data_IF_983043109128
#
_entry.id   IF_983043109128
#
_cell.length_a   1.000
_cell.length_b   1.000
_cell.length_c   1.000
_cell.angle_alpha   90.00
_cell.angle_beta   90.00
_cell.angle_gamma   90.00
#
_symmetry.space_group_name_H-M   'P 1'
#
loop_
_entity.id
_entity.type
_entity.pdbx_description
1 polymer ?
#
# COMPACT_ATOMS: atom_id res chain seq x y z
N UNK A 1 10.36 17.41 30.98
CA UNK A 1 12.03 17.23 29.93
C UNK A 1 11.36 16.27 28.78
N UNK A 2 11.76 17.03 27.39
CA UNK A 2 11.07 16.26 26.13
C UNK A 2 12.00 15.35 25.75
N UNK A 3 11.76 13.92 25.83
CA UNK A 3 12.43 12.83 25.27
C UNK A 3 12.64 13.00 23.87
N UNK A 4 13.69 13.33 23.57
CA UNK A 4 13.94 12.98 22.06
C UNK A 4 14.25 11.97 21.72
N UNK A 5 13.26 11.07 20.88
CA UNK A 5 13.59 9.44 20.65
C UNK A 5 14.64 10.51 19.05
N UNK A 6 15.99 9.19 19.70
CA UNK A 6 16.95 9.02 18.60
C UNK A 6 16.48 9.01 17.82
N UNK A 7 16.37 9.41 16.19
CA UNK A 7 16.23 9.54 14.75
C UNK A 7 17.27 8.42 14.39
N UNK A 8 17.70 7.09 14.75
CA UNK A 8 19.18 6.39 14.06
C UNK A 8 18.78 6.49 13.01
N UNK A 9 20.01 6.27 11.97
CA UNK A 9 20.58 6.29 11.01
C UNK A 9 20.80 4.51 10.55
N UNK A 10 20.12 3.64 11.07
CA UNK A 10 20.42 2.68 10.80
C UNK A 10 19.51 1.64 10.07
N UNK A 11 20.08 1.28 8.30
CA UNK A 11 19.84 0.53 7.51
C UNK A 11 19.63 -0.98 8.07
N UNK A 12 18.20 -1.18 8.78
CA UNK A 12 18.90 -2.76 9.02
C UNK A 12 17.85 -3.41 8.21
N UNK A 13 18.91 -3.53 7.34
CA UNK A 13 17.77 -4.99 6.88
C UNK A 13 17.93 -6.40 7.09
N UNK A 14 17.39 -5.91 8.32
CA UNK A 14 16.83 -7.46 8.70
C UNK A 14 16.06 -8.42 7.55
N UNK A 15 16.89 -9.11 6.59
CA UNK A 15 16.10 -9.82 5.42
C UNK A 15 15.72 -11.38 5.91
N UNK A 16 14.86 -11.46 7.44
CA UNK A 16 14.33 -12.38 8.25
C UNK A 16 12.80 -12.53 8.15
N UNK A 17 12.39 -13.30 6.79
CA UNK A 17 11.01 -13.28 6.52
C UNK A 17 9.33 -13.07 7.34
N UNK A 18 10.04 -11.73 7.30
CA UNK A 18 9.04 -10.89 7.42
C UNK A 18 8.09 -9.91 6.50
N UNK A 19 6.83 -10.59 6.41
CA UNK A 19 5.70 -10.03 5.64
C UNK A 19 5.83 -8.36 5.47
N UNK A 20 6.10 -7.76 6.47
CA UNK A 20 5.78 -6.60 6.66
C UNK A 20 7.62 -5.98 7.50
N UNK A 21 7.88 -4.74 7.18
CA UNK A 21 8.85 -3.92 7.67
C UNK A 21 8.86 -2.60 7.10
N UNK A 22 10.05 -2.27 7.90
CA UNK A 22 10.18 -0.77 7.58
C UNK A 22 11.62 -0.67 7.94
N UNK A 23 11.85 0.75 6.87
CA UNK A 23 13.41 1.08 6.83
C UNK A 23 13.77 2.41 7.11
N UNK A 24 15.14 3.20 6.76
CA UNK A 24 15.20 4.21 6.59
C UNK A 24 15.94 4.68 5.88
N UNK A 25 16.14 6.16 5.16
CA UNK A 25 17.36 6.91 4.42
C UNK A 25 17.20 8.50 5.40
N UNK A 26 18.05 9.35 5.12
CA UNK A 26 17.93 10.30 5.44
C UNK A 26 17.04 11.06 4.99
N UNK A 27 16.08 11.57 6.00
CA UNK A 27 14.89 12.59 5.88
C UNK A 27 13.24 11.08 4.92
N UNK A 28 13.47 10.41 5.28
CA UNK A 28 12.99 9.51 4.44
C UNK A 28 12.13 7.79 5.42
N UNK A 29 11.46 7.64 5.26
CA UNK A 29 11.05 5.92 5.94
C UNK A 29 10.39 5.58 4.91
N UNK A 30 10.86 4.08 4.44
CA UNK A 30 9.63 3.75 3.47
C UNK A 30 9.38 1.96 4.38
N UNK A 31 8.00 2.14 4.32
CA UNK A 31 7.25 0.77 4.72
C UNK A 31 6.91 -0.18 3.60
N UNK A 32 6.57 -1.14 4.12
CA UNK A 32 6.04 -2.37 3.07
C UNK A 32 4.89 -3.44 4.34
N UNK A 33 4.27 -3.69 3.52
CA UNK A 33 3.06 -4.21 4.31
C UNK A 33 2.62 -5.05 3.18
N UNK A 34 2.04 -6.65 4.13
CA UNK A 34 1.30 -7.52 3.48
C UNK A 34 0.02 -7.46 3.23
N UNK A 35 -0.54 -7.27 2.52
CA UNK A 35 -2.22 -7.02 1.90
C UNK A 35 -2.15 -8.89 1.90
N UNK A 36 -1.63 -9.95 2.12
CA UNK A 36 -2.54 -10.80 2.45
C UNK A 36 -2.43 -11.08 3.88
N UNK A 37 -2.39 -10.75 4.95
CA UNK A 37 -2.30 -10.88 6.08
C UNK A 37 -3.65 -11.76 6.27
N UNK A 38 -4.88 -11.08 5.84
CA UNK A 38 -5.96 -11.72 6.29
C UNK A 38 -6.24 -12.14 4.25
N UNK A 39 -6.27 -13.65 3.54
CA UNK A 39 -6.78 -13.62 2.45
C UNK A 39 -6.93 -15.18 2.84
N UNK A 40 -7.55 -15.65 1.33
CA UNK A 40 -8.07 -16.88 1.33
C UNK A 40 -6.66 -18.01 1.05
N UNK A 41 -5.98 -17.38 0.69
CA UNK A 41 -4.88 -18.26 -0.44
C UNK A 41 -3.39 -18.18 0.24
N UNK A 42 -2.99 -17.63 1.00
CA UNK A 42 -1.54 -17.20 1.29
C UNK A 42 -0.91 -17.20 2.69
N UNK A 43 -1.78 -18.56 3.38
CA UNK A 43 -1.60 -18.82 4.68
C UNK A 43 -0.93 -20.22 4.85
N UNK A 44 0.09 -20.33 4.97
CA UNK A 44 1.14 -21.39 5.50
C UNK A 44 0.83 -22.40 6.48
N UNK A 45 -0.15 -22.28 7.71
CA UNK A 45 -0.82 -22.38 8.37
C UNK A 45 -2.08 -21.64 9.43
N UNK A 46 -3.22 -22.54 8.30
CA UNK A 46 -4.46 -21.79 8.51
C UNK A 46 -4.75 -21.86 10.15
N UNK A 47 -5.03 -21.12 11.01
CA UNK A 47 -5.19 -20.61 12.18
C UNK A 47 -6.56 -20.24 11.71
N UNK A 48 -7.56 -18.85 12.59
CA UNK A 48 -8.49 -18.32 11.79
C UNK A 48 -8.64 -17.45 10.92
N UNK A 49 -7.11 -17.01 10.06
CA UNK A 49 -7.52 -16.02 9.24
C UNK A 49 -8.18 -16.62 7.94
N UNK A 50 -8.15 -18.08 7.85
CA UNK A 50 -9.24 -17.95 6.82
C UNK A 50 -10.55 -17.59 6.87
N UNK A 51 -11.18 -18.03 8.11
CA UNK A 51 -12.53 -17.87 8.50
C UNK A 51 -12.46 -15.90 8.44
N UNK A 52 -11.72 -15.39 9.24
CA UNK A 52 -11.87 -14.38 9.22
C UNK A 52 -12.06 -13.47 7.68
N UNK A 53 -11.42 -13.94 6.70
CA UNK A 53 -11.16 -13.47 5.47
C UNK A 53 -12.77 -13.74 4.57
N UNK A 54 -12.76 -14.99 4.81
CA UNK A 54 -14.33 -15.36 4.66
C UNK A 54 -15.43 -14.23 4.69
N UNK A 55 -15.24 -14.41 6.41
CA UNK A 55 -16.28 -13.42 6.70
C UNK A 55 -16.13 -12.09 6.37
N UNK A 56 -15.17 -11.73 6.07
CA UNK A 56 -15.24 -10.26 5.73
C UNK A 56 -15.31 -10.10 4.37
N UNK A 57 -15.19 -10.94 3.45
CA UNK A 57 -15.45 -11.20 2.21
C UNK A 57 -17.05 -11.12 1.70
N UNK A 58 -17.36 -11.74 2.60
CA UNK A 58 -18.94 -12.19 2.92
C UNK A 58 -19.90 -10.60 3.10
N UNK A 59 -19.24 -10.50 4.16
CA UNK A 59 -19.64 -8.86 4.75
C UNK A 59 -19.57 -7.80 3.24
N UNK A 60 -18.39 -7.93 2.77
CA UNK A 60 -18.07 -6.53 1.57
C UNK A 60 -18.96 -6.98 0.72
N UNK A 61 -19.17 -8.34 0.13
CA UNK A 61 -19.90 -8.55 -0.92
C UNK A 61 -21.48 -8.72 -0.40
N UNK A 62 -22.21 -8.97 0.64
CA UNK A 62 -23.51 -8.30 1.03
C UNK A 62 -23.56 -6.96 0.81
N UNK A 63 -22.71 -5.80 1.20
CA UNK A 63 -22.53 -4.32 0.64
C UNK A 63 -22.28 -4.17 -0.49
N UNK A 64 -22.47 -4.77 -1.44
CA UNK A 64 -22.29 -4.61 -2.78
C UNK A 64 -20.93 -3.87 -3.13
N UNK A 65 -19.45 -4.29 -2.29
CA UNK A 65 -18.41 -3.40 -2.65
C UNK A 65 -17.88 -4.19 -3.85
N UNK A 66 -16.77 -3.11 -4.76
CA UNK A 66 -16.67 -3.69 -6.06
C UNK A 66 -15.17 -4.45 -5.69
N UNK A 67 -14.48 -4.03 -4.68
CA UNK A 67 -13.47 -5.10 -4.36
C UNK A 67 -13.73 -6.11 -3.55
N UNK A 68 -14.78 -7.15 -3.17
CA UNK A 68 -15.65 -8.00 -2.97
C UNK A 68 -14.70 -9.15 -3.63
N UNK A 69 -13.72 -9.18 -3.77
CA UNK A 69 -13.33 -10.68 -5.00
C UNK A 69 -12.03 -11.76 -3.77
N UNK A 70 -12.87 -12.82 -3.99
CA UNK A 70 -12.11 -13.88 -3.39
C UNK A 70 -10.29 -13.78 -3.78
N UNK A 71 -9.83 -12.88 -4.87
CA UNK A 71 -8.42 -13.19 -5.09
C UNK A 71 -7.96 -11.42 -4.51
N UNK A 72 -8.69 -10.86 -3.60
CA UNK A 72 -8.03 -9.65 -2.91
C UNK A 72 -8.13 -10.37 -1.51
N UNK A 73 -6.81 -9.48 -0.84
CA UNK A 73 -6.85 -9.97 0.17
C UNK A 73 -6.64 -8.37 1.38
N UNK A 74 -6.56 -8.49 3.00
CA UNK A 74 -6.89 -7.67 3.30
C UNK A 74 -5.32 -7.38 4.84
N UNK A 75 -5.63 -6.08 5.33
CA UNK A 75 -4.57 -6.16 6.01
C UNK A 75 -5.68 -6.31 7.51
N UNK A 76 -4.89 -6.54 8.28
CA UNK A 76 -5.18 -7.34 9.72
C UNK A 76 -4.56 -6.02 10.83
N UNK A 77 -5.43 -6.29 11.79
CA UNK A 77 -5.97 -5.23 13.06
C UNK A 77 -4.04 -5.22 13.32
N UNK A 78 -3.58 -5.99 13.83
CA UNK A 78 -2.20 -5.98 14.48
C UNK A 78 -0.79 -5.02 13.37
N UNK A 79 -1.26 -5.54 11.92
CA UNK A 79 -0.51 -4.67 11.47
C UNK A 79 -0.96 -3.71 11.11
N UNK A 80 -2.51 -3.14 11.02
CA UNK A 80 -2.42 -2.08 10.83
C UNK A 80 -2.24 -1.36 11.96
N UNK A 81 -2.26 -1.54 13.23
CA UNK A 81 -2.09 -0.53 14.35
C UNK A 81 -0.30 -0.03 14.01
N UNK A 82 0.50 -1.43 13.90
CA UNK A 82 1.96 -1.14 13.21
C UNK A 82 2.13 0.47 12.14
N UNK A 83 1.47 -0.18 11.11
CA UNK A 83 1.41 0.54 10.09
C UNK A 83 1.29 2.16 10.72
N UNK A 84 0.54 2.67 11.17
CA UNK A 84 -0.44 3.78 12.58
C UNK A 84 1.23 4.36 13.06
N UNK A 85 1.95 3.24 14.12
CA UNK A 85 2.47 3.44 14.58
C UNK A 85 3.91 4.16 13.77
N UNK A 86 4.16 3.47 13.04
CA UNK A 86 5.24 3.66 11.57
C UNK A 86 5.13 5.28 11.25
N UNK A 87 4.03 5.72 10.67
CA UNK A 87 3.85 7.03 10.23
C UNK A 87 3.83 7.46 11.92
N UNK A 88 3.29 8.05 12.87
CA UNK A 88 3.43 8.87 14.38
C UNK A 88 4.95 8.49 14.56
N UNK A 89 5.88 7.68 14.42
CA UNK A 89 7.13 8.20 14.72
C UNK A 89 8.29 8.62 13.22
N UNK A 90 7.33 8.81 11.99
CA UNK A 90 8.36 9.36 11.26
C UNK A 90 7.77 10.81 10.96
N UNK A 91 6.43 10.93 11.36
CA UNK A 91 6.11 12.51 11.66
C UNK A 91 6.35 13.23 13.12
N UNK A 92 6.76 12.34 14.06
CA UNK A 92 8.05 12.86 15.20
C UNK A 92 9.24 13.08 14.34
N UNK A 93 9.79 12.10 14.15
CA UNK A 93 11.62 12.55 13.23
C UNK A 93 11.34 13.86 11.96
N UNK A 94 10.12 14.26 11.43
CA UNK A 94 10.13 14.65 9.93
C UNK A 94 10.24 13.96 8.82
N UNK A 95 10.38 12.98 9.20
CA UNK A 95 10.39 12.18 7.60
C UNK A 95 9.63 12.45 7.02
N UNK A 96 9.66 11.98 5.32
CA UNK A 96 8.60 11.92 4.60
C UNK A 96 8.79 10.50 3.69
N UNK A 97 7.23 10.05 3.92
CA UNK A 97 6.81 8.60 3.70
C UNK A 97 6.41 7.79 2.17
N UNK A 98 7.39 6.80 2.33
CA UNK A 98 6.81 6.00 1.03
C UNK A 98 6.59 4.54 1.46
N UNK A 99 5.49 4.07 0.61
CA UNK A 99 4.75 2.98 1.35
C UNK A 99 4.86 1.92 0.06
N UNK A 100 4.51 1.01 0.19
CA UNK A 100 4.65 -0.48 -0.48
C UNK A 100 3.98 -1.39 -0.04
N UNK A 101 2.55 -1.79 -1.06
CA UNK A 101 2.04 -3.24 -0.84
C UNK A 101 1.52 -3.83 -2.22
N UNK A 102 0.83 -4.56 -2.19
CA UNK A 102 0.68 -5.62 -3.43
C UNK A 102 -0.52 -4.92 -3.83
N UNK A 103 -1.60 -4.44 -3.28
CA UNK A 103 -3.22 -4.16 -3.35
C UNK A 103 -3.07 -2.16 -3.73
N UNK A 104 -3.56 -1.99 -5.06
CA UNK A 104 -4.05 -0.71 -5.27
C UNK A 104 -5.51 -0.33 -4.03
N UNK A 105 -5.47 0.85 -3.24
CA UNK A 105 -5.93 1.77 -2.40
C UNK A 105 -7.14 2.14 -2.87
N UNK A 106 -6.47 3.49 -3.94
CA UNK A 106 -7.25 4.65 -4.55
C UNK A 106 -7.17 4.91 -6.07
N UNK A 107 -8.58 5.34 -6.28
CA UNK A 107 -10.05 5.03 -6.45
C UNK A 107 -9.77 3.53 -5.94
N UNK A 108 -11.10 3.45 -5.13
CA UNK A 108 -11.31 2.09 -4.81
C UNK A 108 -11.88 1.29 -6.08
N UNK A 109 -11.87 -0.11 -6.77
CA UNK A 109 -12.25 -0.99 -7.50
C UNK A 109 -12.17 -2.27 -7.56
N UNK A 110 -12.46 -3.08 -8.50
CA UNK A 110 -12.44 -4.68 -8.34
C UNK A 110 -11.37 -5.39 -7.75
N UNK A 111 -10.10 -4.85 -7.77
CA UNK A 111 -8.62 -5.17 -7.69
C UNK A 111 -8.40 -4.32 -6.39
N UNK A 112 -8.89 -3.79 -6.22
CA UNK A 112 -8.38 -3.20 -4.61
C UNK A 112 -8.61 -3.75 -3.41
N UNK A 113 -7.47 -2.98 -2.72
CA UNK A 113 -7.12 -4.52 -1.29
C UNK A 113 -8.82 -3.90 -0.53
N UNK A 114 -9.57 -5.29 0.14
CA UNK A 114 -10.93 -5.60 0.88
C UNK A 114 -10.99 -4.34 1.56
N UNK A 115 -9.94 -3.82 2.97
CA UNK A 115 -10.00 -2.94 3.85
C UNK A 115 -9.29 -1.64 3.11
N UNK A 116 -9.25 -1.46 2.13
CA UNK A 116 -8.05 -0.04 1.15
C UNK A 116 -8.61 0.73 1.57
N UNK A 117 -9.80 1.11 1.61
CA UNK A 117 -10.63 2.58 1.87
C UNK A 117 -9.79 3.06 3.00
N UNK A 118 -9.63 1.93 4.48
CA UNK A 118 -9.13 2.41 5.08
C UNK A 118 -7.72 2.63 5.69
N UNK A 119 -7.24 1.92 4.74
CA UNK A 119 -5.32 2.39 4.42
C UNK A 119 -5.53 3.70 3.87
N UNK A 120 -5.97 3.96 2.85
CA UNK A 120 -6.05 4.87 2.26
C UNK A 120 -6.24 6.16 2.53
N UNK A 121 -7.51 6.05 3.56
CA UNK A 121 -7.87 7.08 4.70
C UNK A 121 -6.39 7.20 6.02
N UNK A 122 -5.92 6.37 6.30
CA UNK A 122 -4.83 6.53 7.36
C UNK A 122 -3.53 7.58 6.71
N UNK A 123 -3.22 6.60 5.13
CA UNK A 123 -2.26 7.50 4.56
C UNK A 123 -2.19 9.20 4.34
N UNK A 124 -3.61 9.01 3.77
CA UNK A 124 -3.78 10.58 3.62
C UNK A 124 -3.91 11.35 4.88
N UNK A 125 -4.34 10.81 6.07
CA UNK A 125 -3.94 11.27 7.59
C UNK A 125 -2.61 11.99 7.96
N UNK A 126 -1.75 11.13 7.48
CA UNK A 126 -0.54 10.69 7.70
C UNK A 126 0.37 11.61 6.72
N UNK A 127 -0.14 11.88 5.57
CA UNK A 127 0.66 12.80 4.59
C UNK A 127 1.73 11.86 3.95
N UNK A 128 1.33 10.39 3.81
CA UNK A 128 2.34 9.77 3.07
C UNK A 128 2.30 10.15 1.09
N UNK A 129 4.07 10.25 1.46
CA UNK A 129 3.92 10.74 -0.66
C UNK A 129 3.32 10.27 -1.64
N UNK A 130 4.15 8.63 -1.40
CA UNK A 130 3.27 8.04 -2.38
C UNK A 130 3.38 6.57 -1.62
N UNK A 131 2.18 6.06 -2.06
CA UNK A 131 1.68 4.64 -2.08
C UNK A 131 2.04 3.57 -3.50
N UNK A 132 3.19 2.79 -3.38
CA UNK A 132 3.24 2.00 -4.95
C UNK A 132 2.31 0.45 -4.37
N UNK A 133 1.86 0.16 -5.63
CA UNK A 133 0.91 -0.87 -5.60
C UNK A 133 1.33 -1.48 -6.39
N UNK A 134 0.85 -3.34 -6.76
CA UNK A 134 0.67 -3.99 -7.82
C UNK A 134 -0.15 -4.00 -8.56
N UNK A 135 -0.58 -5.49 -8.66
CA UNK A 135 -1.86 -6.85 -8.56
C UNK A 135 -3.08 -6.20 -9.90
N UNK A 136 -3.20 -4.95 -9.91
CA UNK A 136 -3.67 -4.86 -11.19
C UNK A 136 -3.02 -4.71 -12.23
N UNK A 137 -2.62 -5.35 -13.59
CA UNK A 137 -1.59 -5.13 -14.32
C UNK A 137 -1.72 -4.24 -15.08
N UNK A 138 -2.96 -3.46 -15.60
CA UNK A 138 -3.27 -2.52 -16.28
C UNK A 138 -2.48 -1.00 -15.82
N UNK A 139 -1.91 -1.21 -14.32
CA UNK A 139 -1.19 0.14 -13.85
C UNK A 139 -2.40 1.20 -13.77
N UNK A 140 -1.91 2.33 -12.32
CA UNK A 140 -2.95 2.90 -12.34
C UNK A 140 -2.30 4.59 -11.82
N UNK A 141 -2.94 5.89 -11.90
CA UNK A 141 -2.36 6.51 -10.59
C UNK A 141 -3.50 7.47 -10.50
N UNK A 142 -3.71 7.71 -9.35
CA UNK A 142 -4.35 8.73 -8.24
C UNK A 142 -3.84 9.62 -7.08
N UNK A 143 -4.17 10.72 -7.11
CA UNK A 143 -3.82 11.68 -5.79
C UNK A 143 -5.39 12.31 -5.02
N UNK A 144 -4.90 12.06 -3.77
CA UNK A 144 -6.09 11.93 -2.70
C UNK A 144 -5.36 12.89 -1.57
N UNK A 145 -5.88 14.35 -1.42
CA UNK A 145 -5.01 15.08 -0.19
C UNK A 145 -3.50 14.97 -1.11
N UNK A 146 -2.54 15.24 -0.05
CA UNK A 146 -1.23 15.59 -0.84
C UNK A 146 -0.84 13.68 -0.38
N UNK A 147 -1.60 12.80 -0.74
CA UNK A 147 -1.12 11.30 -1.35
C UNK A 147 -1.14 11.00 -2.52
N UNK A 148 -0.25 10.26 -3.08
CA UNK A 148 -0.39 9.81 -4.59
C UNK A 148 -0.26 8.09 -4.47
N UNK A 149 -1.02 7.57 -4.76
CA UNK A 149 -1.48 6.08 -4.85
C UNK A 149 -1.20 5.77 -6.58
N UNK A 150 -0.15 4.71 -6.47
CA UNK A 150 0.48 4.74 -8.20
C UNK A 150 0.22 2.96 -7.95
N UNK A 151 -0.38 2.01 -9.08
CA UNK A 151 0.00 0.72 -9.22
C UNK A 151 0.48 0.63 -10.44
N UNK A 152 1.57 -0.11 -10.45
CA UNK A 152 2.46 -0.18 -11.54
C UNK A 152 2.10 -1.03 -11.96
N UNK A 153 2.32 -1.02 -13.81
CA UNK A 153 1.99 -2.11 -14.79
C UNK A 153 2.72 -3.54 -14.12
N UNK A 154 2.14 -4.18 -14.65
CA UNK A 154 2.03 -6.00 -14.66
C UNK A 154 3.51 -6.26 -15.69
N UNK A 155 4.80 -6.70 -15.56
CA UNK A 155 5.81 -7.16 -16.57
C UNK A 155 5.16 -8.76 -17.35
N UNK A 156 3.90 -9.10 -16.62
CA UNK A 156 3.73 -10.02 -17.48
C UNK A 156 2.81 -10.09 -18.79
N UNK A 157 2.06 -8.68 -18.92
CA UNK A 157 1.36 -8.47 -19.84
C UNK A 157 1.60 -7.30 -21.04
N UNK A 158 2.93 -7.17 -21.10
CA UNK A 158 3.43 -6.33 -22.13
C UNK A 158 4.30 -7.25 -23.32
N UNK A 159 4.37 -6.18 -23.97
CA UNK A 159 5.23 -6.44 -25.06
C UNK A 159 7.12 -6.14 -25.03
N UNK A 160 7.62 -7.00 -26.69
CA UNK A 160 9.39 -7.14 -26.52
C UNK A 160 9.94 -6.00 -25.14
N UNK A 161 9.42 -4.93 -24.62
CA UNK A 161 9.80 -4.22 -23.50
C UNK A 161 9.29 -3.97 -22.04
N UNK A 162 9.98 -5.05 -21.16
CA UNK A 162 9.03 -4.86 -19.55
C UNK A 162 8.93 -3.74 -19.08
N UNK A 163 7.95 -3.45 -18.24
CA UNK A 163 7.73 -2.45 -18.29
C UNK A 163 7.88 -2.30 -16.55
N UNK A 164 8.87 -0.83 -16.31
CA UNK A 164 9.81 -1.33 -14.86
C UNK A 164 9.22 0.53 -14.34
N UNK A 165 9.69 1.01 -13.19
CA UNK A 165 9.61 2.50 -12.59
C UNK A 165 10.91 2.78 -12.21
N UNK A 166 11.41 3.86 -12.43
CA UNK A 166 12.67 4.43 -11.19
C UNK A 166 12.44 5.61 -10.57
N UNK A 167 12.47 5.13 -9.24
CA UNK A 167 12.24 6.25 -8.40
C UNK A 167 13.44 6.99 -7.91
N UNK A 168 13.76 8.16 -8.38
CA UNK A 168 14.95 9.14 -7.33
C UNK A 168 14.58 10.17 -6.58
N UNK A 169 15.01 10.10 -5.61
CA UNK A 169 14.84 10.74 -4.28
C UNK A 169 16.04 11.85 -3.82
N UNK A 170 15.85 13.17 -4.00
CA UNK A 170 16.81 14.16 -4.16
C UNK A 170 16.02 15.44 -3.00
N UNK A 171 16.68 15.84 -1.58
CA UNK A 171 15.96 15.62 -0.76
C UNK A 171 14.88 15.48 0.12
N UNK A 172 13.84 16.67 -0.24
CA UNK A 172 12.74 16.29 0.12
C UNK A 172 11.71 15.82 -1.42
N UNK A 173 12.44 15.89 -2.72
CA UNK A 173 11.68 15.43 -3.59
C UNK A 173 11.80 14.23 -4.02
N UNK A 174 10.62 13.24 -4.82
CA UNK A 174 10.32 12.40 -4.90
C UNK A 174 10.52 11.94 -6.80
N UNK A 175 10.87 11.41 -7.23
CA UNK A 175 10.51 12.19 -8.82
C UNK A 175 10.71 10.09 -9.60
N UNK A 176 9.12 10.17 -10.27
CA UNK A 176 9.10 8.76 -10.25
C UNK A 176 9.31 9.22 -12.58
N UNK A 177 10.23 8.34 -12.74
CA UNK A 177 9.97 7.53 -14.27
C UNK A 177 9.89 6.27 -14.53
N UNK A 178 8.53 6.10 -14.76
CA UNK A 178 8.11 4.89 -15.62
C UNK A 178 8.87 4.95 -17.32
N UNK A 179 8.89 3.46 -17.17
CA UNK A 179 9.66 2.84 -18.28
C UNK A 179 8.95 2.06 -18.88
N UNK A 180 8.27 2.02 -20.22
CA UNK A 180 7.72 0.75 -20.19
C UNK A 180 6.16 1.68 -21.11
N UNK A 181 5.17 1.33 -21.40
CA UNK A 181 3.87 2.04 -21.93
C UNK A 181 3.52 3.13 -21.51
N UNK A 182 3.69 4.19 -22.18
CA UNK A 182 2.44 5.34 -22.08
C UNK A 182 1.15 4.83 -22.98
N UNK A 183 0.52 4.87 -21.79
CA UNK A 183 -1.01 5.09 -21.88
C UNK A 183 -1.85 6.24 -20.78
N UNK A 184 -2.51 7.26 -21.40
CA UNK A 184 -3.56 7.89 -20.72
C UNK A 184 -4.30 7.94 -19.12
N UNK A 185 -4.28 8.67 -18.18
CA UNK A 185 -5.37 8.30 -17.14
C UNK A 185 -6.64 8.20 -17.57
N UNK A 186 -7.30 6.85 -16.93
CA UNK A 186 -8.51 6.37 -17.16
C UNK A 186 -9.13 7.30 -15.67
N UNK A 187 -9.60 7.84 -15.98
CA UNK A 187 -10.70 7.83 -14.58
C UNK A 187 -11.30 6.51 -14.34
N UNK A 188 -11.44 6.55 -13.39
CA UNK A 188 -12.16 4.83 -12.15
C UNK A 188 -13.26 5.18 -11.51
N UNK A 189 -14.42 4.42 -11.90
CA UNK A 189 -15.97 4.79 -11.18
C UNK A 189 -15.75 4.65 -10.03
N UNK A 190 -16.44 5.32 -8.92
CA UNK A 190 -16.24 5.69 -7.72
C UNK A 190 -16.74 4.43 -6.97
N UNK A 191 -16.38 4.17 -5.81
CA UNK A 191 -17.34 3.13 -4.73
C UNK A 191 -18.03 4.14 -4.16
N UNK A 192 -19.55 3.80 -3.77
CA UNK A 192 -19.64 4.44 -2.53
C UNK A 192 -19.35 4.09 -1.66
N UNK A 193 -18.96 5.45 -0.72
CA UNK A 193 -18.56 5.29 0.69
C UNK A 193 -20.08 5.54 1.53
N UNK A 194 -19.83 4.57 2.61
CA UNK A 194 -20.97 4.55 3.45
C UNK A 194 -20.84 5.87 4.13
N UNK A 195 -21.85 6.62 4.57
CA UNK A 195 -21.97 7.93 5.25
C UNK A 195 -22.15 7.37 6.93
#
# INVERSE_FOLDING_TARGET
>A
MAYRQKCGSEIALRADRQKEYAFQLPGWRFIVYDGNDISLYCNRHNGDDRQHAAALLADLQARQQLQAQPWNGAVGATQLAWLETQLIEARACGQQVVVFGHYPLAPCYSHSLLNGVQLAKLFCRYGVRACFAGHDHRGGYHRRADTVFITLQGMLDGPSRVPFAMVELTGETLRLRGMGRRNQPRRGKRCRADR
#
